data_IF_850311027422
#
_entry.id   IF_850311027422
#
_cell.length_a   1.000
_cell.length_b   1.000
_cell.length_c   1.000
_cell.angle_alpha   90.00
_cell.angle_beta   90.00
_cell.angle_gamma   90.00
#
_symmetry.space_group_name_H-M   'P 1'
#
loop_
_entity.id
_entity.type
_entity.pdbx_description
1 polymer ?
#
# COMPACT_ATOMS: atom_id res chain seq x y z
N UNK A 1 -4.32 0.67 25.25
CA UNK A 1 -3.45 1.27 23.81
C UNK A 1 -3.51 3.00 23.67
N UNK A 2 -1.94 3.22 23.98
CA UNK A 2 -1.27 4.41 23.47
C UNK A 2 -1.56 5.09 22.32
N UNK A 3 -2.22 6.49 22.24
CA UNK A 3 -2.63 7.69 20.78
C UNK A 3 -1.41 8.16 21.20
N UNK A 4 -0.79 8.76 20.02
CA UNK A 4 -0.01 9.68 19.84
C UNK A 4 -0.59 10.55 18.81
N UNK A 5 -0.39 11.83 19.36
CA UNK A 5 -0.38 12.73 18.00
C UNK A 5 0.73 13.47 17.66
N UNK A 6 0.89 12.98 16.35
CA UNK A 6 2.26 13.71 15.56
C UNK A 6 2.39 14.28 14.11
N UNK A 7 3.03 15.12 14.55
CA UNK A 7 3.14 15.89 12.71
C UNK A 7 3.96 15.44 11.89
N UNK A 8 3.82 14.95 10.66
CA UNK A 8 4.75 14.80 9.70
C UNK A 8 5.11 15.77 8.06
N UNK A 9 5.85 15.97 7.84
CA UNK A 9 5.88 17.02 7.03
C UNK A 9 6.90 16.16 5.87
N UNK A 10 6.11 15.87 4.69
CA UNK A 10 6.18 15.04 3.58
C UNK A 10 7.43 15.75 2.75
N UNK A 11 7.67 17.00 2.96
CA UNK A 11 8.52 17.72 2.26
C UNK A 11 10.26 17.53 3.05
N UNK A 12 9.46 17.83 3.87
CA UNK A 12 11.31 17.39 4.75
C UNK A 12 11.86 16.70 4.65
N UNK A 13 10.65 15.36 5.07
CA UNK A 13 11.05 13.83 5.22
C UNK A 13 11.75 13.54 6.37
N UNK A 14 11.72 14.48 7.84
CA UNK A 14 12.24 14.29 9.22
C UNK A 14 10.88 13.29 9.52
N UNK A 15 11.71 12.57 10.19
CA UNK A 15 10.73 11.52 11.44
C UNK A 15 10.42 12.27 12.48
N UNK A 16 9.49 11.51 13.35
CA UNK A 16 9.11 12.19 14.15
C UNK A 16 9.37 11.15 15.43
N UNK A 17 10.38 11.78 16.49
CA UNK A 17 10.99 11.46 17.51
C UNK A 17 9.97 10.42 18.30
N UNK A 18 9.71 9.20 18.81
CA UNK A 18 9.03 8.37 19.69
C UNK A 18 9.70 7.53 20.21
N UNK A 19 9.49 7.91 22.06
CA UNK A 19 10.29 6.83 22.62
C UNK A 19 8.61 5.81 23.60
N UNK A 20 9.04 3.94 23.03
CA UNK A 20 7.99 3.81 23.55
C UNK A 20 8.42 2.53 24.85
N UNK A 21 7.45 1.88 25.27
CA UNK A 21 7.96 0.52 26.20
C UNK A 21 6.99 -0.31 25.97
N UNK A 22 7.48 -1.71 25.86
CA UNK A 22 7.84 -3.02 25.70
C UNK A 22 7.71 -3.99 26.89
N UNK A 23 6.32 -3.96 27.66
CA UNK A 23 6.25 -5.18 28.73
C UNK A 23 6.14 -6.48 28.60
N UNK A 24 7.07 -7.15 28.57
CA UNK A 24 7.75 -8.83 28.06
C UNK A 24 6.49 -9.94 28.55
N UNK A 25 6.03 -10.08 27.76
CA UNK A 25 4.33 -11.28 27.98
C UNK A 25 3.40 -10.53 27.85
N UNK A 26 3.49 -9.14 27.38
CA UNK A 26 2.11 -8.56 27.21
C UNK A 26 1.31 -8.48 25.80
N UNK A 27 0.65 -7.81 25.03
CA UNK A 27 0.29 -7.91 23.68
C UNK A 27 1.01 -6.24 23.97
N UNK A 28 1.29 -5.88 22.78
CA UNK A 28 1.82 -4.21 22.81
C UNK A 28 0.93 -3.48 21.26
N UNK A 29 0.39 -2.43 21.51
CA UNK A 29 -0.17 -1.73 20.64
C UNK A 29 0.05 -0.41 20.75
N UNK A 30 0.29 0.47 19.85
CA UNK A 30 0.68 1.75 19.51
C UNK A 30 -0.17 2.25 18.75
N UNK A 31 -0.89 3.54 18.83
CA UNK A 31 -1.21 4.05 17.52
C UNK A 31 -0.68 5.64 17.72
N UNK A 32 -0.88 5.95 16.64
CA UNK A 32 0.39 7.62 15.99
C UNK A 32 -1.21 7.78 15.18
N UNK A 33 -1.79 9.37 15.59
CA UNK A 33 -2.19 10.12 14.74
C UNK A 33 -1.31 10.85 13.84
N UNK A 34 -1.00 10.76 12.60
CA UNK A 34 -0.26 11.36 11.82
C UNK A 34 -1.28 12.81 11.13
N UNK A 35 -0.39 13.79 11.43
CA UNK A 35 -0.92 14.87 11.07
C UNK A 35 0.21 15.84 10.04
N UNK A 36 -0.30 16.31 8.83
CA UNK A 36 0.76 17.35 8.03
C UNK A 36 0.39 18.52 8.79
N UNK A 37 1.97 19.74 8.54
CA UNK A 37 1.97 20.93 8.82
C UNK A 37 0.77 22.00 9.07
N UNK A 38 -0.05 21.34 8.14
CA UNK A 38 -1.46 22.43 8.27
C UNK A 38 -2.59 21.59 8.97
N UNK A 39 -2.30 20.83 10.08
CA UNK A 39 -3.12 20.56 10.88
C UNK A 39 -4.06 19.39 9.96
N UNK A 40 -4.19 19.15 8.57
CA UNK A 40 -5.15 17.75 8.04
C UNK A 40 -4.34 16.43 8.56
N UNK A 41 -4.88 15.54 8.60
CA UNK A 41 -4.89 14.22 8.69
C UNK A 41 -4.02 13.90 8.19
N UNK A 42 -2.88 12.71 7.60
CA UNK A 42 -2.59 12.47 6.74
C UNK A 42 -2.98 11.62 5.72
N UNK A 43 -3.64 11.19 5.19
CA UNK A 43 -4.30 10.59 4.49
C UNK A 43 -3.64 9.24 4.15
N UNK A 44 -3.04 7.84 4.25
CA UNK A 44 -2.71 6.83 4.19
C UNK A 44 -2.94 5.83 3.19
N UNK A 45 -4.54 6.08 2.14
CA UNK A 45 -5.41 5.10 1.43
C UNK A 45 -4.25 5.21 0.84
N UNK A 46 -4.23 3.88 0.14
CA UNK A 46 -3.44 3.20 -0.88
C UNK A 46 -1.80 2.83 -0.38
N UNK A 47 -0.98 3.17 0.88
CA UNK A 47 -0.04 3.23 1.66
C UNK A 47 0.00 1.49 2.55
N UNK A 48 1.10 1.35 2.31
CA UNK A 48 1.68 -0.47 2.82
C UNK A 48 2.52 0.37 4.09
N UNK A 49 2.82 -0.99 5.23
CA UNK A 49 3.51 -0.23 6.23
C UNK A 49 4.51 -1.40 6.39
N UNK A 50 5.71 -0.91 7.54
CA UNK A 50 6.65 -1.59 8.12
C UNK A 50 7.24 -1.44 9.21
N UNK A 51 7.79 -1.97 10.09
CA UNK A 51 7.93 -1.31 11.37
C UNK A 51 8.85 -2.31 11.76
N UNK A 52 10.38 -2.16 12.39
CA UNK A 52 11.22 -3.32 12.74
C UNK A 52 11.98 -1.97 14.04
N UNK A 53 12.43 -3.55 14.87
CA UNK A 53 13.61 -3.30 16.28
C UNK A 53 14.53 -3.90 16.06
N UNK A 54 15.71 -3.04 16.41
CA UNK A 54 16.80 -4.16 17.02
C UNK A 54 17.00 -3.15 18.02
N UNK A 55 18.42 -4.06 18.92
CA UNK A 55 19.51 -3.58 20.14
C UNK A 55 20.26 -3.06 19.32
N UNK A 56 21.39 -3.28 18.16
CA UNK A 56 22.30 -2.78 17.25
C UNK A 56 21.52 -1.84 15.82
N UNK A 57 22.42 -0.50 15.78
CA UNK A 57 22.13 -0.41 14.54
C UNK A 57 24.05 -0.02 13.73
N UNK A 58 24.17 -0.69 13.66
CA UNK A 58 25.64 -0.88 12.54
C UNK A 58 25.63 -0.21 11.26
N UNK A 59 26.07 0.20 10.69
CA UNK A 59 26.34 0.96 9.30
C UNK A 59 26.80 -0.61 8.96
N UNK A 60 25.50 -1.33 7.70
CA UNK A 60 25.86 -2.56 7.19
C UNK A 60 25.67 -3.28 7.89
N UNK A 61 24.74 -3.48 8.79
CA UNK A 61 24.51 -4.75 9.41
C UNK A 61 23.77 -5.71 8.75
N UNK A 62 23.83 -7.11 8.45
CA UNK A 62 23.08 -7.71 7.89
C UNK A 62 22.26 -8.49 8.42
N UNK A 63 22.30 -8.33 10.16
CA UNK A 63 21.35 -9.22 11.05
C UNK A 63 19.93 -8.92 10.76
N UNK A 64 19.19 -10.23 11.12
CA UNK A 64 17.94 -9.86 11.18
C UNK A 64 17.08 -8.82 12.24
N UNK A 65 16.48 -8.03 11.88
CA UNK A 65 15.71 -7.56 13.15
C UNK A 65 15.42 -8.14 14.53
N UNK A 66 15.19 -8.02 15.54
CA UNK A 66 15.01 -8.59 16.73
C UNK A 66 13.55 -8.99 16.97
N UNK A 67 12.91 -7.57 16.16
CA UNK A 67 11.20 -7.85 16.14
C UNK A 67 10.84 -7.44 14.84
N UNK A 68 10.03 -7.63 14.44
CA UNK A 68 8.92 -7.01 13.46
C UNK A 68 7.69 -7.08 13.56
N UNK A 69 7.19 -5.58 14.08
CA UNK A 69 5.99 -5.15 14.16
C UNK A 69 5.05 -5.37 13.19
N UNK A 70 3.81 -5.88 13.65
CA UNK A 70 2.75 -5.94 12.53
C UNK A 70 2.18 -4.29 12.73
N UNK A 71 2.01 -3.79 11.29
CA UNK A 71 1.52 -2.14 10.68
C UNK A 71 0.69 -2.02 10.49
N UNK A 72 -0.73 -1.31 10.50
CA UNK A 72 -2.06 -1.31 10.18
C UNK A 72 -2.25 0.35 10.17
N UNK A 73 -3.27 0.28 9.56
CA UNK A 73 -4.06 1.61 9.02
C UNK A 73 -5.41 1.61 9.85
N UNK A 74 -5.84 1.79 11.26
CA UNK A 74 -6.92 1.99 11.64
C UNK A 74 -8.18 3.12 11.40
N UNK A 75 -7.47 3.72 10.51
CA UNK A 75 -8.32 4.56 10.03
C UNK A 75 -7.30 5.62 9.07
N UNK A 76 -7.03 4.83 7.51
CA UNK A 76 -6.21 5.80 6.86
C UNK A 76 -6.20 7.16 6.55
N UNK A 77 -7.50 7.29 6.05
CA UNK A 77 -7.80 8.74 5.93
C UNK A 77 -8.03 9.83 7.21
N UNK A 78 -8.50 9.14 8.14
CA UNK A 78 -8.27 9.82 9.23
C UNK A 78 -6.48 9.79 9.87
N UNK A 79 -5.74 9.54 9.32
CA UNK A 79 -3.95 9.87 9.45
C UNK A 79 -3.64 8.57 10.88
N UNK A 80 -4.21 7.39 10.99
CA UNK A 80 -4.69 6.70 12.12
C UNK A 80 -3.26 5.68 11.53
N UNK A 81 -2.44 5.36 12.09
CA UNK A 81 -1.10 3.76 11.85
C UNK A 81 -1.11 3.24 13.57
N UNK A 82 -1.06 1.94 13.35
CA UNK A 82 -0.69 1.19 14.02
C UNK A 82 0.02 0.36 14.43
N UNK A 83 0.88 0.48 15.19
CA UNK A 83 2.15 -0.96 15.42
C UNK A 83 2.04 -1.70 16.21
N UNK A 84 1.55 -2.87 16.60
CA UNK A 84 1.77 -3.69 17.47
C UNK A 84 2.34 -5.06 16.98
N UNK A 85 2.45 -5.79 18.59
CA UNK A 85 3.73 -6.85 18.90
C UNK A 85 2.45 -8.08 19.40
N UNK A 86 2.22 -9.47 19.22
CA UNK A 86 1.94 -10.33 20.14
C UNK A 86 2.47 -10.53 21.54
N UNK A 87 1.65 -11.20 22.26
CA UNK A 87 2.51 -11.35 23.80
C UNK A 87 3.14 -12.32 23.38
N UNK A 88 3.50 -13.89 22.19
CA UNK A 88 4.45 -14.39 22.35
C UNK A 88 5.65 -13.93 21.85
N UNK A 89 5.36 -12.80 20.98
CA UNK A 89 6.20 -12.06 20.13
C UNK A 89 7.63 -11.36 21.38
N UNK A 90 6.71 -10.19 22.24
CA UNK A 90 7.01 -9.82 23.75
C UNK A 90 7.75 -10.42 24.15
N UNK A 91 7.43 -11.75 24.91
CA UNK A 91 8.09 -12.53 25.72
C UNK A 91 9.82 -12.83 25.31
N UNK A 92 9.97 -13.41 24.17
CA UNK A 92 10.78 -13.74 23.47
C UNK A 92 12.07 -12.57 24.00
N UNK A 93 11.40 -11.15 23.58
CA UNK A 93 12.46 -9.97 23.54
C UNK A 93 13.12 -10.32 24.93
N UNK A 94 14.54 -9.70 24.96
CA UNK A 94 15.10 -9.21 26.07
C UNK A 94 15.35 -8.11 26.75
N UNK A 95 15.31 -8.10 27.87
CA UNK A 95 14.97 -6.79 28.93
C UNK A 95 16.03 -5.90 28.28
N UNK A 96 15.78 -4.50 27.81
CA UNK A 96 16.79 -3.69 27.27
C UNK A 96 16.42 -2.98 26.42
N UNK A 97 17.01 -1.55 25.99
CA UNK A 97 16.56 -0.51 24.85
C UNK A 97 17.19 -1.55 23.72
N UNK A 98 15.92 -1.07 22.82
CA UNK A 98 16.21 -0.87 21.70
C UNK A 98 16.27 0.12 20.22
N UNK A 99 16.19 0.78 19.19
CA UNK A 99 15.96 1.31 18.47
C UNK A 99 15.05 0.45 17.32
N UNK A 100 13.82 1.53 16.80
CA UNK A 100 12.90 1.18 15.95
C UNK A 100 12.82 2.61 14.85
N UNK A 101 12.34 1.86 13.68
CA UNK A 101 11.66 2.94 12.86
C UNK A 101 10.34 2.26 12.23
N UNK A 102 8.98 3.34 11.84
CA UNK A 102 8.34 3.00 10.66
C UNK A 102 8.51 3.68 9.71
N UNK A 103 8.47 2.75 9.15
CA UNK A 103 8.16 3.28 7.15
C UNK A 103 7.26 3.05 6.88
N UNK A 104 6.33 3.79 5.77
CA UNK A 104 5.23 3.77 5.30
C UNK A 104 5.58 3.74 3.69
N UNK A 105 5.29 3.44 2.78
CA UNK A 105 5.29 3.11 1.08
C UNK A 105 3.88 3.40 0.67
N UNK A 106 4.02 4.73 -0.28
CA UNK A 106 2.98 4.94 -0.84
C UNK A 106 2.82 4.16 -2.55
N UNK A 107 2.34 3.08 -2.79
CA UNK A 107 2.07 2.94 -3.89
C UNK A 107 1.22 3.33 -4.84
N UNK A 108 1.46 4.50 -5.55
CA UNK A 108 0.89 5.40 -6.79
C UNK A 108 0.13 4.78 -7.31
N UNK A 109 -1.09 3.94 -6.85
CA UNK A 109 -2.15 3.38 -8.15
C UNK A 109 -2.95 4.48 -8.79
N UNK A 110 -2.91 4.87 -9.68
CA UNK A 110 -3.73 5.95 -10.77
C UNK A 110 -4.81 5.13 -11.26
N UNK A 111 -6.11 5.24 -11.33
CA UNK A 111 -7.54 4.86 -11.92
C UNK A 111 -8.06 5.68 -12.35
N UNK A 112 -8.23 5.73 -14.04
CA UNK A 112 -8.72 5.84 -14.91
C UNK A 112 -10.00 5.29 -15.92
N UNK A 113 -11.15 5.91 -16.13
CA UNK A 113 -12.37 5.00 -15.99
C UNK A 113 -12.69 6.04 -17.80
N UNK A 114 -12.91 5.12 -19.08
CA UNK A 114 -12.82 5.67 -20.29
C UNK A 114 -14.29 4.78 -20.56
N UNK A 115 -15.06 5.33 -21.59
CA UNK A 115 -16.16 4.70 -22.14
C UNK A 115 -15.63 3.91 -23.74
N UNK A 116 -16.30 2.72 -23.40
CA UNK A 116 -16.23 2.21 -25.03
C UNK A 116 -16.88 2.61 -26.05
N UNK A 117 -16.49 2.87 -27.60
CA UNK A 117 -17.02 3.42 -28.33
C UNK A 117 -17.47 2.55 -29.51
N UNK A 118 -17.06 1.70 -29.54
CA UNK A 118 -17.57 0.33 -30.34
C UNK A 118 -18.36 -0.80 -29.61
N UNK A 119 -19.24 -1.45 -29.88
CA UNK A 119 -19.68 -2.88 -28.98
C UNK A 119 -18.82 -3.69 -29.19
N UNK A 120 -18.20 -4.88 -28.44
CA UNK A 120 -17.98 -5.93 -28.56
C UNK A 120 -18.56 -6.84 -28.05
N UNK A 121 -18.68 -7.96 -29.85
CA UNK A 121 -19.84 -8.79 -30.12
C UNK A 121 -19.55 -10.31 -29.52
N UNK A 122 -20.86 -10.63 -29.24
CA UNK A 122 -20.55 -12.45 -28.50
C UNK A 122 -19.70 -12.98 -29.41
N UNK A 123 -19.05 -13.77 -28.75
CA UNK A 123 -17.91 -14.60 -29.81
C UNK A 123 -16.66 -14.02 -30.42
N UNK A 124 -16.85 -12.37 -30.11
CA UNK A 124 -15.72 -12.01 -30.88
C UNK A 124 -14.30 -12.56 -29.65
N UNK A 125 -13.43 -13.13 -30.67
CA UNK A 125 -12.07 -13.50 -30.20
C UNK A 125 -11.53 -12.49 -30.46
N UNK A 126 -10.71 -11.24 -29.58
CA UNK A 126 -9.68 -10.58 -30.12
C UNK A 126 -8.58 -11.42 -30.25
N UNK A 127 -8.14 -11.29 -31.67
CA UNK A 127 -6.94 -12.68 -32.26
C UNK A 127 -6.05 -12.74 -31.51
N UNK A 128 -5.77 -13.70 -31.33
CA UNK A 128 -4.37 -14.75 -30.48
C UNK A 128 -3.12 -13.07 -30.82
N UNK A 129 -3.19 -12.32 -29.43
CA UNK A 129 -2.40 -11.27 -29.37
C UNK A 129 -2.93 -9.95 -30.18
N UNK A 130 -4.00 -9.50 -30.10
CA UNK A 130 -4.50 -8.36 -30.46
C UNK A 130 -5.58 -8.37 -30.23
N UNK A 131 -5.95 -7.81 -29.31
CA UNK A 131 -7.47 -7.65 -29.11
C UNK A 131 -7.42 -5.97 -28.81
N UNK A 132 -8.12 -5.70 -29.62
CA UNK A 132 -8.17 -4.03 -29.94
C UNK A 132 -9.61 -3.03 -29.41
N UNK A 133 -9.20 -2.52 -28.69
CA UNK A 133 -10.84 -1.86 -28.12
C UNK A 133 -10.56 -0.82 -28.58
N UNK A 134 -11.66 0.36 -29.40
CA UNK A 134 -11.45 1.66 -29.49
C UNK A 134 -12.66 2.52 -28.56
N UNK A 135 -12.29 3.22 -27.74
CA UNK A 135 -12.97 3.96 -27.14
C UNK A 135 -13.06 5.59 -27.26
N UNK A 136 -14.33 6.35 -26.72
CA UNK A 136 -14.60 7.58 -27.03
C UNK A 136 -13.42 8.54 -26.69
N UNK A 137 -12.91 8.04 -25.91
CA UNK A 137 -11.46 9.15 -25.10
C UNK A 137 -10.04 8.26 -24.84
N UNK A 138 -9.13 8.03 -25.42
CA UNK A 138 -8.42 7.45 -24.15
C UNK A 138 -7.38 8.58 -23.93
N UNK A 139 -7.37 8.84 -22.66
CA UNK A 139 -6.90 10.06 -21.85
C UNK A 139 -6.02 9.28 -20.46
N UNK A 140 -4.94 9.62 -20.16
CA UNK A 140 -3.95 9.19 -19.00
C UNK A 140 -4.22 7.35 -19.08
N UNK A 141 -3.63 6.62 -20.11
CA UNK A 141 -3.50 5.30 -20.26
C UNK A 141 -2.11 5.09 -20.88
N UNK A 142 -1.64 4.19 -20.20
CA UNK A 142 -0.44 3.56 -20.67
C UNK A 142 -0.37 2.62 -20.75
N UNK A 143 0.76 2.01 -21.93
CA UNK A 143 1.23 0.43 -21.87
C UNK A 143 1.85 0.16 -20.04
N UNK A 144 1.50 -1.32 -19.92
CA UNK A 144 1.45 -1.61 -18.67
C UNK A 144 0.00 -1.18 -17.95
N UNK A 145 -0.56 -0.58 -18.06
CA UNK A 145 -1.93 -0.34 -17.21
C UNK A 145 -2.85 -1.77 -17.85
N UNK A 146 -3.86 -2.20 -16.18
CA UNK A 146 -4.33 -3.55 -16.29
C UNK A 146 -5.54 -2.90 -16.46
N UNK A 147 -6.72 -3.41 -17.76
CA UNK A 147 -7.51 -3.06 -18.08
C UNK A 147 -8.89 -3.92 -17.57
N UNK A 148 -9.41 -3.33 -16.94
CA UNK A 148 -10.91 -4.24 -16.26
C UNK A 148 -12.15 -4.04 -17.06
N UNK A 149 -12.91 -4.32 -17.70
CA UNK A 149 -14.40 -4.33 -18.57
C UNK A 149 -15.55 -4.76 -17.49
N UNK A 150 -16.15 -4.30 -16.48
CA UNK A 150 -16.96 -4.86 -15.89
C UNK A 150 -16.36 -6.30 -14.87
N UNK A 151 -17.35 -7.31 -15.34
CA UNK A 151 -17.35 -8.68 -15.29
C UNK A 151 -16.38 -9.55 -15.76
N UNK A 152 -16.25 -8.85 -17.43
CA UNK A 152 -15.81 -9.94 -18.59
C UNK A 152 -14.38 -9.89 -18.99
N UNK A 153 -14.08 -8.67 -18.19
CA UNK A 153 -12.41 -8.55 -18.30
C UNK A 153 -11.46 -7.89 -17.67
N UNK A 154 -10.91 -8.71 -16.44
CA UNK A 154 -10.39 -8.46 -15.41
C UNK A 154 -8.74 -8.59 -15.05
N UNK A 155 -8.17 -7.38 -14.88
CA UNK A 155 -6.74 -7.34 -15.18
C UNK A 155 -5.67 -7.38 -16.07
N UNK A 156 -6.40 -7.42 -17.01
CA UNK A 156 -5.80 -7.77 -18.85
C UNK A 156 -4.30 -6.40 -18.76
N UNK A 157 -3.11 -7.03 -18.67
CA UNK A 157 -2.32 -5.80 -19.44
C UNK A 157 -2.47 -4.97 -20.93
N UNK A 158 -2.75 -3.68 -20.91
CA UNK A 158 -2.15 -2.97 -21.95
C UNK A 158 -0.93 -3.06 -22.63
N UNK A 159 -0.76 -3.61 -24.13
CA UNK A 159 0.51 -3.52 -24.77
C UNK A 159 0.81 -2.32 -25.75
N UNK A 160 -0.37 -2.20 -26.07
CA UNK A 160 -0.02 -0.30 -26.55
C UNK A 160 -1.25 0.32 -26.77
N UNK A 161 -1.32 1.35 -26.71
CA UNK A 161 -2.08 2.74 -26.94
C UNK A 161 -1.87 3.42 -28.15
N UNK A 162 -2.62 3.69 -28.81
CA UNK A 162 -2.82 4.69 -30.08
C UNK A 162 -4.06 5.78 -29.77
N UNK A 163 -3.62 6.96 -29.19
CA UNK A 163 -4.21 7.97 -29.19
C UNK A 163 -4.81 8.82 -30.11
N UNK A 164 -4.04 8.53 -31.11
CA UNK A 164 -4.98 9.44 -32.78
C UNK A 164 -6.42 9.50 -33.19
N UNK A 165 -6.41 7.52 -33.03
CA UNK A 165 -8.01 6.60 -33.13
C UNK A 165 -8.46 6.38 -31.66
N UNK A 166 -8.16 6.63 -30.51
CA UNK A 166 -8.62 6.23 -29.37
C UNK A 166 -8.69 4.74 -29.21
N UNK A 167 -7.72 4.20 -29.65
CA UNK A 167 -7.45 2.54 -29.46
C UNK A 167 -6.37 1.99 -28.86
N UNK A 168 -6.84 0.85 -28.12
CA UNK A 168 -5.82 0.11 -27.10
C UNK A 168 -5.74 -1.18 -27.83
N UNK A 169 -4.66 -1.75 -27.41
CA UNK A 169 -4.15 -3.09 -27.42
C UNK A 169 -3.99 -3.47 -25.96
N UNK A 170 -4.40 -5.28 -26.02
CA UNK A 170 -4.16 -6.02 -24.57
C UNK A 170 -3.41 -7.02 -25.00
N UNK A 171 -2.92 -8.02 -24.21
CA UNK A 171 -1.67 -8.49 -24.63
C UNK A 171 -2.57 -10.19 -24.41
N UNK A 172 -3.14 -10.51 -24.15
CA UNK A 172 -3.60 -11.44 -24.08
C UNK A 172 -5.47 -11.52 -24.68
N UNK A 173 -5.55 -12.02 -25.39
CA UNK A 173 -7.27 -12.62 -26.21
C UNK A 173 -8.33 -12.59 -25.62
N UNK A 174 -9.20 -11.70 -25.71
CA UNK A 174 -10.23 -11.30 -24.92
C UNK A 174 -11.85 -12.30 -25.99
N UNK A 175 -12.72 -13.39 -25.04
CA UNK A 175 -13.58 -13.94 -25.95
C UNK A 175 -14.94 -13.09 -24.83
N UNK A 176 -15.73 -12.51 -24.86
CA UNK A 176 -17.25 -11.98 -24.33
C UNK A 176 -17.76 -13.20 -24.42
N UNK A 177 -19.23 -13.55 -23.53
CA UNK A 177 -19.73 -14.21 -23.46
C UNK A 177 -21.40 -13.55 -23.70
N UNK A 178 -21.10 -12.35 -23.50
CA UNK A 178 -22.41 -11.27 -23.84
C UNK A 178 -21.87 -10.58 -24.55
N UNK A 179 -22.67 -10.03 -25.08
CA UNK A 179 -22.53 -8.24 -25.68
C UNK A 179 -22.38 -7.09 -24.88
N UNK A 180 -20.71 -6.60 -25.09
CA UNK A 180 -20.52 -5.56 -24.54
C UNK A 180 -20.91 -4.11 -25.37
N UNK A 181 -22.27 -2.77 -24.87
CA UNK A 181 -22.08 -1.86 -25.63
C UNK A 181 -21.05 -1.22 -25.78
N UNK A 182 -21.63 0.14 -26.44
CA UNK A 182 -21.07 1.27 -26.29
C UNK A 182 -21.48 2.66 -25.27
N UNK A 183 -20.17 2.85 -24.72
CA UNK A 183 -20.36 3.84 -23.74
C UNK A 183 -20.28 2.56 -22.23
N UNK A 184 -20.02 1.34 -22.49
CA UNK A 184 -20.00 0.59 -20.84
C UNK A 184 -18.14 1.31 -20.49
N UNK A 185 -18.15 1.28 -19.26
CA UNK A 185 -17.25 2.07 -18.29
C UNK A 185 -16.35 0.79 -18.54
N UNK A 186 -15.18 1.29 -19.13
CA UNK A 186 -13.64 0.38 -18.51
C UNK A 186 -12.41 1.73 -17.80
N UNK A 187 -12.14 0.47 -16.87
CA UNK A 187 -11.16 0.80 -15.85
C UNK A 187 -9.83 0.79 -16.25
N UNK A 188 -9.23 1.48 -16.17
CA UNK A 188 -7.41 1.27 -16.08
C UNK A 188 -6.93 1.82 -14.94
N UNK A 189 -6.21 0.44 -14.61
CA UNK A 189 -5.72 0.57 -13.24
C UNK A 189 -3.73 0.80 -13.25
N UNK A 190 -3.29 1.40 -13.24
CA UNK A 190 -1.59 1.71 -13.13
C UNK A 190 -1.33 2.04 -11.53
N UNK A 191 -0.63 0.20 -11.14
CA UNK A 191 0.35 0.77 -10.22
C UNK A 191 1.91 1.22 -10.41
N UNK A 192 2.05 2.32 -10.42
CA UNK A 192 3.43 2.96 -9.90
C UNK A 192 4.71 2.50 -9.91
N UNK A 193 5.55 1.58 -10.64
CA UNK A 193 6.87 1.04 -9.76
C UNK A 193 7.12 2.04 -8.90
N UNK A 194 7.74 3.04 -9.01
CA UNK A 194 8.20 4.26 -8.21
C UNK A 194 7.21 4.55 -7.14
N UNK A 195 7.40 3.58 -5.79
CA UNK A 195 7.11 3.34 -4.52
C UNK A 195 7.93 4.83 -3.67
N UNK A 196 7.43 5.56 -2.97
CA UNK A 196 8.37 7.07 -1.83
C UNK A 196 7.77 6.01 -0.75
N UNK A 197 9.47 5.72 -0.21
CA UNK A 197 9.28 5.30 1.51
C UNK A 197 9.50 6.52 2.14
N UNK A 198 8.57 6.86 2.73
CA UNK A 198 8.72 8.00 4.06
C UNK A 198 8.96 6.82 5.52
N UNK A 199 10.10 7.32 6.34
CA UNK A 199 9.87 7.32 7.11
C UNK A 199 9.31 7.92 8.19
N UNK A 200 7.94 7.70 8.80
CA UNK A 200 7.30 8.77 9.37
C UNK A 200 7.93 9.05 11.11
N UNK A 201 8.11 7.27 12.04
CA UNK A 201 8.18 7.08 13.33
C UNK A 201 9.81 7.23 13.64
N UNK A 202 10.65 7.45 14.52
CA UNK A 202 11.87 6.89 14.65
C UNK A 202 11.76 7.09 16.33
N UNK A 203 12.65 6.33 16.58
CA UNK A 203 12.85 6.57 18.47
C UNK A 203 13.61 5.18 19.21
N UNK A 204 13.32 5.00 20.38
CA UNK A 204 13.79 3.93 21.24
C UNK A 204 12.61 3.18 22.03
N UNK A 205 12.82 2.07 22.34
CA UNK A 205 12.18 1.11 22.98
C UNK A 205 12.86 0.94 24.19
N UNK A 206 11.76 0.85 24.88
CA UNK A 206 12.70 -0.03 26.47
C UNK A 206 11.77 -1.16 26.61
N UNK A 207 12.47 -2.30 26.29
CA UNK A 207 11.63 -3.43 26.77
C UNK A 207 11.71 -4.11 28.10
N UNK A 208 10.66 -4.31 29.11
CA UNK A 208 11.17 -4.50 30.34
C UNK A 208 10.50 -6.13 30.54
N UNK A 209 11.57 -6.90 31.19
CA UNK A 209 11.21 -8.10 31.31
C UNK A 209 9.49 -8.43 32.09
N UNK A 210 8.87 -9.35 31.54
CA UNK A 210 7.98 -10.11 32.63
C UNK A 210 8.20 -10.83 33.23
N UNK A 211 7.19 -10.67 34.48
CA UNK A 211 7.45 -11.27 35.76
C UNK A 211 6.92 -12.90 35.80
N UNK A 212 5.54 -12.34 35.14
CA UNK A 212 4.47 -13.38 34.91
C UNK A 212 4.48 -14.66 33.94
N UNK A 213 3.81 -15.74 34.30
CA UNK A 213 3.87 -16.48 33.35
C UNK A 213 2.62 -16.45 32.35
N UNK A 214 2.32 -16.50 31.13
CA UNK A 214 1.13 -16.38 30.50
C UNK A 214 0.13 -17.28 31.29
N UNK A 215 -0.78 -16.12 31.31
CA UNK A 215 -2.01 -17.45 32.08
C UNK A 215 -2.61 -18.81 31.16
N UNK A 216 -2.63 -19.58 31.38
CA UNK A 216 -3.37 -20.63 31.08
C UNK A 216 -5.13 -20.89 30.62
#
# INVERSE_FOLDING_TARGET
>A
MANQNITFDIESGTPYESNLTINGGANFSNIFTVKKPNSEAFNFTDYSGSSQMTKSVAIGATDPADATFAVGFTSAIGGKLEISLGSTATRSLEAGRYVYDVLVNSASSTTTTNGLDTAISVGNTAGIGTTAFTFIKVTNVAVGDSVTIGDKLSEVPVVSVATTNNRITVGTAFTSSSQILPGTAVTFSRVSTASTIYRIVQGSIIVKAGISSAPS
#
